data_IF_756605657793
#
_entry.id   IF_756605657793
#
_cell.length_a   1.000
_cell.length_b   1.000
_cell.length_c   1.000
_cell.angle_alpha   90.00
_cell.angle_beta   90.00
_cell.angle_gamma   90.00
#
_symmetry.space_group_name_H-M   'P 1'
#
loop_
_entity.id
_entity.type
_entity.pdbx_description
1 polymer ?
#
# COMPACT_ATOMS: atom_id res chain seq x y z
N UNK A 1 1.32 -26.69 13.61
CA UNK A 1 1.22 -25.42 12.81
C UNK A 1 1.36 -24.56 14.52
N UNK A 2 2.71 -23.94 14.09
CA UNK A 2 3.34 -23.36 14.82
C UNK A 2 2.63 -21.61 15.65
N UNK A 3 1.72 -21.35 16.96
CA UNK A 3 1.59 -20.36 17.15
C UNK A 3 2.13 -19.22 16.55
N UNK A 4 3.39 -19.08 17.03
CA UNK A 4 4.41 -17.97 16.52
C UNK A 4 3.88 -17.74 14.64
N UNK A 5 3.49 -18.24 13.89
CA UNK A 5 2.83 -17.99 12.45
C UNK A 5 1.55 -17.38 12.98
N UNK A 6 0.76 -17.59 13.54
CA UNK A 6 -0.42 -17.04 13.36
C UNK A 6 -0.63 -15.52 13.69
N UNK A 7 0.49 -15.24 14.67
CA UNK A 7 0.41 -14.26 15.79
C UNK A 7 0.74 -13.18 14.81
N UNK A 8 2.29 -13.83 13.62
CA UNK A 8 2.37 -12.93 12.71
C UNK A 8 1.48 -12.37 11.77
N UNK A 9 0.83 -12.89 11.39
CA UNK A 9 0.01 -12.88 9.85
C UNK A 9 -1.45 -12.50 10.29
N UNK A 10 -1.24 -12.43 11.93
CA UNK A 10 -2.29 -11.07 12.83
C UNK A 10 -1.38 -9.55 12.57
N UNK A 11 -0.44 -9.65 12.85
CA UNK A 11 0.25 -8.10 12.67
C UNK A 11 0.33 -7.77 11.60
N UNK A 12 0.28 -8.65 10.40
CA UNK A 12 0.46 -8.16 8.58
C UNK A 12 -0.74 -8.09 8.32
N UNK A 13 -1.45 -8.11 8.99
CA UNK A 13 -3.28 -7.70 8.24
C UNK A 13 -3.06 -6.77 9.02
N UNK A 14 -3.11 -6.55 10.40
CA UNK A 14 -3.22 -5.13 11.01
C UNK A 14 -2.42 -4.04 10.06
N UNK A 15 -1.22 -4.44 9.63
CA UNK A 15 -0.06 -3.15 9.02
C UNK A 15 -0.97 -2.72 7.20
N UNK A 16 -1.30 -4.18 6.83
CA UNK A 16 -1.74 -4.28 5.30
C UNK A 16 -3.32 -3.00 5.50
N UNK A 17 -4.21 -3.45 6.59
CA UNK A 17 -5.62 -2.52 6.28
C UNK A 17 -5.16 -1.10 6.77
N UNK A 18 -4.56 -0.37 7.66
CA UNK A 18 -3.76 0.54 7.97
C UNK A 18 -3.26 1.10 7.21
N UNK A 19 -2.41 0.66 6.04
CA UNK A 19 -1.33 1.30 4.83
C UNK A 19 -2.88 1.13 3.76
N UNK A 20 -3.48 0.37 3.51
CA UNK A 20 -4.62 0.19 2.80
C UNK A 20 -5.63 1.17 2.71
N UNK A 21 -6.03 1.44 3.80
CA UNK A 21 -6.98 2.50 4.42
C UNK A 21 -6.56 4.09 3.91
N UNK A 22 -4.80 4.31 4.56
CA UNK A 22 -4.19 5.68 4.19
C UNK A 22 -4.32 5.96 2.69
N UNK A 23 -4.12 4.76 1.56
CA UNK A 23 -3.86 4.72 0.13
C UNK A 23 -5.44 4.91 -0.59
N UNK A 24 -6.19 4.25 0.26
CA UNK A 24 -7.71 4.61 -0.12
C UNK A 24 -8.37 5.87 -0.23
N UNK A 25 -7.70 6.55 0.81
CA UNK A 25 -8.36 8.14 1.45
C UNK A 25 -7.78 8.97 -0.46
N UNK A 26 -6.26 8.48 -0.91
CA UNK A 26 -6.14 9.25 -1.87
C UNK A 26 -6.44 8.47 -2.98
N UNK A 27 -7.27 7.10 -2.59
CA UNK A 27 -7.87 6.68 -4.32
C UNK A 27 -6.64 6.18 -5.25
N UNK A 28 -5.59 5.66 -4.44
CA UNK A 28 -4.23 4.90 -4.66
C UNK A 28 -4.41 3.60 -4.88
N UNK A 29 -5.35 2.84 -4.23
CA UNK A 29 -5.12 1.74 -3.68
C UNK A 29 -5.40 1.01 -5.36
N UNK A 30 -4.47 -0.42 -5.51
CA UNK A 30 -4.83 -1.09 -6.63
C UNK A 30 -5.50 -2.33 -6.79
N UNK A 31 -6.34 -2.68 -5.43
CA UNK A 31 -6.73 -3.86 -5.58
C UNK A 31 -8.48 -3.60 -5.75
N UNK A 32 -9.16 -3.50 -7.09
CA UNK A 32 -10.83 -3.40 -6.76
C UNK A 32 -11.26 -1.93 -6.32
N UNK A 33 -10.92 -0.93 -6.94
CA UNK A 33 -11.16 0.48 -6.78
C UNK A 33 -12.31 0.56 -7.24
N UNK A 34 -13.06 1.02 -6.58
CA UNK A 34 -14.62 1.97 -7.20
C UNK A 34 -14.07 2.67 -7.92
N UNK A 35 -15.00 3.22 -8.74
CA UNK A 35 -15.41 4.36 -9.76
C UNK A 35 -15.13 5.63 -9.06
N UNK A 36 -15.58 5.79 -7.54
CA UNK A 36 -15.32 6.98 -7.20
C UNK A 36 -14.23 6.99 -6.44
N UNK A 37 -13.34 6.69 -6.32
CA UNK A 37 -11.94 6.45 -5.99
C UNK A 37 -10.95 6.80 -7.29
N UNK A 38 -11.25 5.78 -7.75
CA UNK A 38 -10.51 6.25 -9.12
C UNK A 38 -10.47 7.95 -9.94
N UNK A 39 -11.72 8.18 -9.60
CA UNK A 39 -12.16 9.72 -9.94
C UNK A 39 -11.35 10.51 -8.88
N UNK A 40 -11.31 9.99 -7.36
CA UNK A 40 -10.60 10.63 -6.46
C UNK A 40 -9.15 11.18 -6.92
N UNK A 41 -8.69 9.83 -7.31
CA UNK A 41 -7.10 9.57 -7.97
C UNK A 41 -6.39 10.18 -8.78
N UNK A 42 -7.95 10.32 -9.61
CA UNK A 42 -7.42 11.65 -11.09
C UNK A 42 -6.95 12.95 -11.10
N UNK A 43 -8.25 13.37 -9.60
CA UNK A 43 -8.51 14.75 -9.55
C UNK A 43 -7.08 15.20 -8.61
N UNK A 44 -6.65 14.22 -7.60
CA UNK A 44 -5.99 14.39 -6.86
C UNK A 44 -4.42 14.59 -7.67
N UNK A 45 -4.07 13.62 -9.17
CA UNK A 45 -2.70 13.93 -9.57
C UNK A 45 -2.81 14.64 -10.43
N UNK A 46 -3.98 15.22 -11.17
CA UNK A 46 -4.12 16.55 -11.49
C UNK A 46 -3.60 17.68 -10.93
N UNK A 47 -4.25 18.09 -9.54
CA UNK A 47 -4.13 18.94 -8.83
C UNK A 47 -2.45 19.01 -8.57
N UNK A 48 -1.94 17.61 -7.87
CA UNK A 48 -0.73 17.70 -7.69
C UNK A 48 0.36 17.90 -8.82
N UNK A 49 -0.35 17.69 -10.46
CA UNK A 49 0.77 18.27 -11.43
C UNK A 49 0.76 19.56 -11.63
N UNK A 50 0.02 20.32 -11.17
CA UNK A 50 -0.48 21.93 -11.47
C UNK A 50 0.47 22.34 -9.96
N UNK A 51 0.38 21.73 -8.96
CA UNK A 51 1.28 22.20 -7.84
C UNK A 51 2.97 22.08 -8.30
N UNK A 52 3.28 20.92 -8.77
CA UNK A 52 4.53 20.84 -8.90
C UNK A 52 5.11 21.55 -10.17
N UNK A 53 4.34 21.64 -11.24
CA UNK A 53 4.72 22.77 -12.22
C UNK A 53 4.95 24.20 -11.68
N UNK A 54 4.09 24.66 -10.49
CA UNK A 54 4.70 25.89 -10.22
C UNK A 54 5.58 25.65 -9.51
N UNK A 55 5.82 24.63 -8.45
CA UNK A 55 7.06 24.30 -8.06
C UNK A 55 8.49 24.04 -8.28
N UNK A 56 8.65 23.73 -9.63
CA UNK A 56 9.35 23.93 -10.87
C UNK A 56 9.24 25.28 -11.48
N UNK A 57 8.83 26.31 -11.69
CA UNK A 57 8.92 27.32 -11.91
C UNK A 57 9.45 28.03 -11.57
N UNK A 58 8.82 28.03 -9.56
CA UNK A 58 9.42 28.77 -8.79
C UNK A 58 11.01 28.42 -8.40
N UNK A 59 11.40 27.39 -8.77
CA UNK A 59 12.48 26.95 -8.34
C UNK A 59 13.41 27.37 -9.84
N UNK A 60 13.23 27.69 -11.10
CA UNK A 60 13.70 28.78 -12.15
C UNK A 60 13.95 30.14 -12.18
N UNK A 61 13.06 30.89 -10.90
CA UNK A 61 12.88 31.98 -10.70
C UNK A 61 13.75 32.54 -9.79
N UNK A 62 14.07 31.32 -8.36
CA UNK A 62 15.23 31.78 -7.24
C UNK A 62 17.13 31.10 -7.98
N UNK A 63 16.94 31.43 -9.25
CA UNK A 63 17.83 30.47 -9.86
C UNK A 63 18.81 31.69 -9.66
N UNK A 64 20.16 31.34 -8.55
CA UNK A 64 21.37 32.12 -8.31
C UNK A 64 21.37 32.48 -7.21
N UNK A 65 20.15 32.32 -6.18
CA UNK A 65 21.15 32.02 -4.53
C UNK A 65 20.76 30.42 -4.26
N UNK A 66 21.95 30.07 -3.88
CA UNK A 66 22.10 28.60 -3.27
C UNK A 66 21.67 27.93 -2.25
N UNK A 67 21.25 28.83 -1.00
CA UNK A 67 20.16 28.54 -0.18
C UNK A 67 18.83 28.23 -0.16
N UNK A 68 17.90 29.15 -1.15
CA UNK A 68 16.97 29.35 -2.05
C UNK A 68 16.87 28.30 -2.45
N UNK A 69 17.69 27.77 -3.57
CA UNK A 69 17.60 27.13 -4.75
C UNK A 69 17.42 25.66 -3.76
N UNK A 70 18.49 25.13 -2.79
CA UNK A 70 18.66 23.49 -2.07
C UNK A 70 17.23 23.31 -1.50
N UNK A 71 16.52 24.57 -0.66
CA UNK A 71 14.95 24.49 0.05
C UNK A 71 14.34 24.15 -0.71
N UNK A 72 14.13 24.83 -1.73
CA UNK A 72 12.68 24.74 -2.76
C UNK A 72 13.29 23.13 -3.68
N UNK A 73 13.96 22.66 -4.15
CA UNK A 73 14.52 21.71 -4.69
C UNK A 73 14.65 20.65 -3.56
N UNK A 74 14.99 20.63 -2.71
CA UNK A 74 14.27 19.51 -1.67
C UNK A 74 13.37 19.36 -1.35
N UNK A 75 12.20 20.25 -1.25
CA UNK A 75 10.60 20.09 -1.41
C UNK A 75 10.14 19.50 -2.49
N UNK A 76 10.68 20.12 -3.70
CA UNK A 76 10.38 19.56 -4.91
C UNK A 76 10.35 18.39 -5.36
N UNK A 77 11.42 18.01 -4.80
CA UNK A 77 12.50 16.59 -5.03
C UNK A 77 11.09 15.53 -4.37
N UNK A 78 11.26 15.76 -3.02
CA UNK A 78 10.03 15.32 -2.29
C UNK A 78 8.74 14.88 -2.74
N UNK A 79 7.84 16.09 -3.07
CA UNK A 79 7.08 16.16 -4.01
C UNK A 79 6.87 15.00 -5.10
N UNK A 80 7.71 14.67 -5.88
CA UNK A 80 8.23 14.32 -6.66
C UNK A 80 8.39 12.76 -6.87
N UNK A 81 9.03 12.59 -5.78
CA UNK A 81 8.94 11.06 -5.22
C UNK A 81 7.70 10.40 -4.56
N UNK A 82 7.03 11.27 -3.97
CA UNK A 82 5.34 11.13 -3.54
C UNK A 82 4.54 10.61 -4.52
N UNK A 83 4.66 11.67 -5.62
CA UNK A 83 3.82 11.05 -6.79
C UNK A 83 4.40 10.64 -7.56
N UNK A 84 5.34 9.45 -7.68
CA UNK A 84 5.84 8.65 -8.14
C UNK A 84 5.73 7.71 -7.93
N UNK A 85 5.59 7.36 -6.44
CA UNK A 85 6.00 5.88 -5.36
C UNK A 85 3.73 5.94 -5.73
N UNK A 86 3.15 6.65 -5.44
CA UNK A 86 1.44 7.04 -5.80
C UNK A 86 1.18 6.35 -6.89
N UNK A 87 1.91 6.86 -8.07
CA UNK A 87 1.77 6.06 -9.55
C UNK A 87 2.22 4.59 -9.39
N UNK A 88 3.19 4.28 -8.99
CA UNK A 88 3.76 2.59 -8.98
C UNK A 88 3.11 2.28 -8.42
N UNK A 89 2.65 2.58 -6.92
CA UNK A 89 1.69 1.83 -6.09
C UNK A 89 0.68 1.69 -6.76
N UNK A 90 -0.44 2.00 -7.15
CA UNK A 90 -1.27 2.20 -7.76
C UNK A 90 -1.39 1.10 -9.03
N UNK A 91 -0.36 1.31 -10.03
CA UNK A 91 -0.43 0.27 -11.71
C UNK A 91 0.22 -0.73 -11.18
N UNK A 92 1.18 -0.71 -10.39
CA UNK A 92 2.24 -2.15 -10.09
C UNK A 92 1.37 -3.52 -10.43
N UNK A 93 1.89 -4.62 -11.11
CA UNK A 93 1.08 -5.80 -11.30
C UNK A 93 1.39 -6.25 -9.72
N UNK A 94 3.04 -5.85 -9.64
CA UNK A 94 3.99 -6.45 -8.44
C UNK A 94 3.03 -6.40 -7.34
N UNK A 95 2.63 -5.17 -6.94
CA UNK A 95 1.78 -4.85 -5.75
C UNK A 95 0.34 -5.26 -5.41
N UNK A 96 0.08 -5.07 -6.56
CA UNK A 96 -1.70 -5.58 -6.75
C UNK A 96 -1.70 -7.21 -6.46
N UNK A 97 -0.39 -8.25 -7.02
CA UNK A 97 -0.37 -9.36 -6.98
C UNK A 97 0.05 -9.88 -5.52
N UNK A 98 0.64 -9.25 -5.27
CA UNK A 98 1.23 -9.44 -3.65
C UNK A 98 -0.07 -9.56 -2.46
N UNK A 99 -0.48 -8.04 -2.57
CA UNK A 99 -1.83 -7.70 -1.80
C UNK A 99 -3.21 -9.08 -2.30
N UNK A 100 -3.37 -9.13 -3.09
CA UNK A 100 -4.16 -9.94 -3.75
C UNK A 100 -4.16 -11.66 -2.95
N UNK A 101 -2.57 -12.00 -3.25
CA UNK A 101 -2.16 -12.97 -2.96
C UNK A 101 -2.21 -13.09 -1.31
N UNK A 102 -2.09 -12.04 -0.32
CA UNK A 102 -2.17 -11.99 0.63
C UNK A 102 -3.30 -12.25 1.40
N UNK A 103 -4.68 -11.43 1.02
CA UNK A 103 -5.72 -11.43 1.63
C UNK A 103 -6.37 -12.81 0.99
N UNK A 104 -6.64 -13.33 -0.25
CA UNK A 104 -6.45 -15.12 -0.42
C UNK A 104 -6.33 -15.97 0.51
N UNK A 105 -4.99 -15.84 1.09
CA UNK A 105 -4.46 -17.00 1.82
C UNK A 105 -5.30 -16.55 3.10
N UNK A 106 -5.58 -14.96 3.72
CA UNK A 106 -6.20 -14.53 4.69
C UNK A 106 -7.46 -15.03 4.41
N UNK A 107 -8.40 -15.46 3.78
CA UNK A 107 -9.58 -15.57 3.27
C UNK A 107 -9.81 -17.08 3.39
N UNK A 108 -9.14 -17.70 3.34
CA UNK A 108 -8.32 -19.30 2.81
C UNK A 108 -8.70 -19.75 4.38
N UNK A 109 -7.75 -18.81 5.20
CA UNK A 109 -7.51 -19.00 6.31
C UNK A 109 -8.65 -19.25 7.81
N UNK A 110 -9.66 -18.17 7.40
CA UNK A 110 -10.69 -17.87 7.69
C UNK A 110 -11.88 -18.65 7.53
N UNK A 111 -12.06 -19.25 5.95
CA UNK A 111 -12.97 -19.63 5.36
C UNK A 111 -12.92 -21.44 6.13
N UNK A 112 -12.21 -21.85 6.83
CA UNK A 112 -12.09 -23.20 7.33
C UNK A 112 -13.22 -23.49 8.46
N UNK A 113 -14.09 -24.07 8.34
CA UNK A 113 -15.15 -24.51 9.73
C UNK A 113 -14.44 -24.65 11.11
N UNK A 114 -15.18 -24.43 11.89
CA UNK A 114 -14.56 -24.61 12.95
C UNK A 114 -14.45 -26.33 13.16
N UNK A 115 -15.20 -27.03 12.71
CA UNK A 115 -14.98 -28.61 12.42
C UNK A 115 -13.79 -29.00 11.49
N UNK A 116 -13.67 -28.22 10.92
CA UNK A 116 -12.46 -28.65 9.72
C UNK A 116 -10.88 -28.06 10.53
N UNK A 117 -11.22 -27.35 10.92
CA UNK A 117 -9.68 -26.77 11.79
C UNK A 117 -9.68 -27.47 13.61
N UNK A 118 -11.20 -27.83 13.46
CA UNK A 118 -10.68 -29.51 14.70
C UNK A 118 -9.80 -30.54 14.53
N UNK A 119 -10.28 -31.05 13.03
CA UNK A 119 -9.83 -32.07 12.20
C UNK A 119 -8.47 -31.87 11.84
N UNK A 120 -8.32 -30.77 11.00
CA UNK A 120 -6.52 -30.57 11.36
C UNK A 120 -5.55 -30.29 12.09
N UNK A 121 -6.21 -29.84 13.68
CA UNK A 121 -5.08 -29.48 14.74
C UNK A 121 -5.52 -31.55 15.53
N UNK A 122 -6.11 -31.94 15.40
CA UNK A 122 -6.27 -33.61 15.66
C UNK A 122 -5.39 -34.32 14.86
N UNK A 123 -5.06 -34.24 13.00
CA UNK A 123 -3.79 -35.26 12.45
C UNK A 123 -2.69 -34.30 13.00
N UNK A 124 -2.23 -33.35 12.81
CA UNK A 124 -0.51 -32.64 13.42
C UNK A 124 -0.53 -33.03 14.78
N UNK A 125 -1.51 -33.69 15.59
CA UNK A 125 -1.23 -33.95 17.27
C UNK A 125 -0.63 -35.53 16.80
N UNK A 126 -1.49 -36.15 16.17
CA UNK A 126 -0.84 -37.46 16.19
C UNK A 126 0.36 -38.05 15.42
N UNK A 127 0.20 -36.81 14.36
CA UNK A 127 2.02 -36.92 13.51
C UNK A 127 3.17 -36.49 14.65
N UNK A 128 2.88 -35.67 15.68
CA UNK A 128 4.06 -35.35 16.70
C UNK A 128 4.21 -36.46 17.57
N UNK A 129 3.50 -37.76 17.69
CA UNK A 129 3.48 -38.82 18.54
C UNK A 129 4.17 -40.30 18.20
N UNK A 130 4.42 -39.83 16.86
CA UNK A 130 4.90 -41.18 16.32
C UNK A 130 6.53 -40.41 15.42
#
# INVERSE_FOLDING_TARGET
MDSRVEEKFGEVKVLVDKIAWFINILGGWPVQPSLQHQLLFYLYLVYHNIYLSMSYNDLLMIFGSLDLMTANLTTTAIQTIVLIRMIYVKYSKNISKIITTVNDKIVEKNDYDLEEKKIFLGYQLQESTT
#
